data_IF_940233041503
#
_entry.id   IF_940233041503
#
_cell.length_a   1.000
_cell.length_b   1.000
_cell.length_c   1.000
_cell.angle_alpha   90.00
_cell.angle_beta   90.00
_cell.angle_gamma   90.00
#
_symmetry.space_group_name_H-M   'P 1'
#
loop_
_entity.id
_entity.type
_entity.pdbx_description
1 polymer ?
#
# COMPACT_ATOMS: atom_id res chain seq x y z
N UNK A 1 -8.53 16.69 5.36
CA UNK A 1 -7.29 16.54 6.15
C UNK A 1 -6.87 15.53 6.71
N UNK A 2 -7.77 14.84 8.11
CA UNK A 2 -7.14 13.81 9.04
C UNK A 2 -7.45 12.57 8.40
N UNK A 3 -8.53 12.10 7.36
CA UNK A 3 -8.29 10.86 7.28
C UNK A 3 -6.60 10.49 5.78
N UNK A 4 -6.31 11.39 5.74
CA UNK A 4 -5.24 11.39 4.92
C UNK A 4 -4.05 10.60 5.81
N UNK A 5 -3.74 11.96 6.90
CA UNK A 5 -2.64 11.53 7.61
C UNK A 5 -2.95 10.00 8.29
N UNK A 6 -4.01 9.72 8.54
CA UNK A 6 -4.57 8.25 9.01
C UNK A 6 -3.91 7.37 8.05
N UNK A 7 -4.28 7.37 6.94
CA UNK A 7 -4.31 6.16 5.49
C UNK A 7 -2.49 6.24 5.43
N UNK A 8 -1.91 7.65 5.68
CA UNK A 8 -0.47 7.36 5.39
C UNK A 8 -0.14 6.86 7.01
N UNK A 9 -0.19 7.04 8.08
CA UNK A 9 0.33 5.92 9.39
C UNK A 9 0.08 4.31 8.69
N UNK A 10 -1.27 4.03 8.10
CA UNK A 10 -1.43 3.21 8.05
C UNK A 10 -0.47 2.28 6.57
N UNK A 11 -0.07 3.41 5.66
CA UNK A 11 0.93 2.72 4.75
C UNK A 11 1.92 2.41 5.31
N UNK A 12 2.32 3.29 6.30
CA UNK A 12 3.61 3.15 6.87
C UNK A 12 3.87 1.59 8.05
N UNK A 13 2.62 1.71 8.52
CA UNK A 13 2.94 0.41 9.41
C UNK A 13 3.21 -0.73 8.45
N UNK A 14 2.38 -0.72 7.15
CA UNK A 14 2.49 -1.36 6.03
C UNK A 14 3.52 -2.13 5.57
N UNK A 15 4.49 -0.42 5.06
CA UNK A 15 5.74 -0.53 5.25
C UNK A 15 6.88 -1.65 5.96
N UNK A 16 6.09 -1.30 7.28
CA UNK A 16 7.14 -2.53 8.11
C UNK A 16 6.96 -3.52 8.29
N UNK A 17 6.10 -4.27 7.54
CA UNK A 17 6.08 -5.81 7.31
C UNK A 17 6.88 -6.12 6.18
N UNK A 18 7.51 -5.49 5.89
CA UNK A 18 8.86 -5.58 4.34
C UNK A 18 9.88 -6.03 5.50
N UNK A 19 10.18 -5.80 6.80
CA UNK A 19 11.39 -5.21 7.67
C UNK A 19 11.87 -6.53 7.66
N UNK A 20 13.87 -6.61 6.87
CA UNK A 20 14.52 -7.62 7.41
C UNK A 20 14.24 -8.30 5.79
N UNK A 21 13.08 -7.96 4.86
CA UNK A 21 12.68 -9.12 3.74
C UNK A 21 13.26 -8.57 2.20
N UNK A 22 13.18 -7.00 2.32
CA UNK A 22 13.24 -6.37 0.79
C UNK A 22 14.47 -5.98 0.29
N UNK A 23 15.33 -5.74 1.29
CA UNK A 23 16.83 -5.22 1.17
C UNK A 23 17.38 -5.63 -0.11
N UNK A 24 17.75 -5.03 -0.73
CA UNK A 24 18.55 -3.80 -1.04
C UNK A 24 17.39 -2.86 -1.16
N UNK A 25 16.16 -2.81 -1.91
CA UNK A 25 15.16 -2.01 -1.55
C UNK A 25 14.61 -1.99 -0.64
N UNK A 26 13.58 -0.21 -0.88
CA UNK A 26 13.15 0.18 0.74
C UNK A 26 11.49 -0.69 0.87
N UNK A 27 11.66 -0.19 2.00
CA UNK A 27 10.12 -0.73 2.74
C UNK A 27 9.11 0.02 1.81
N UNK A 28 7.99 -0.83 1.59
CA UNK A 28 6.83 0.35 0.93
C UNK A 28 5.66 -0.19 1.41
N UNK A 29 4.39 0.71 1.67
CA UNK A 29 3.41 0.31 1.97
C UNK A 29 2.54 1.01 0.89
N UNK A 30 0.81 0.77 0.76
CA UNK A 30 0.49 1.64 -0.07
C UNK A 30 -0.60 0.91 0.27
N UNK A 31 -1.82 2.38 0.37
CA UNK A 31 -3.39 2.22 0.52
C UNK A 31 -3.85 3.14 -0.31
N UNK A 32 -4.84 2.09 -1.09
CA UNK A 32 -5.93 2.34 -1.88
C UNK A 32 -7.29 2.88 -1.57
N UNK A 33 -7.17 4.25 -1.53
CA UNK A 33 -9.02 4.75 -0.89
C UNK A 33 -9.99 5.02 -2.24
N UNK A 34 -11.18 4.82 -1.87
CA UNK A 34 -12.52 5.44 -2.95
C UNK A 34 -13.32 5.71 -2.14
N UNK A 35 -14.29 7.10 -2.35
CA UNK A 35 -15.27 7.54 -1.25
C UNK A 35 -15.09 7.14 0.10
N UNK A 36 -13.60 7.67 0.55
CA UNK A 36 -13.26 7.90 2.31
C UNK A 36 -13.13 6.57 2.62
N UNK A 37 -13.34 5.14 1.94
CA UNK A 37 -12.66 3.94 2.63
C UNK A 37 -11.77 3.22 1.85
N UNK A 38 -10.78 2.52 2.66
CA UNK A 38 -9.87 1.76 2.42
C UNK A 38 -10.17 0.48 1.79
N UNK A 39 -10.56 0.59 0.50
CA UNK A 39 -10.65 -0.62 -0.90
C UNK A 39 -9.54 -1.73 -1.10
N UNK A 40 -8.33 -0.80 -1.04
CA UNK A 40 -7.23 -2.19 -0.93
C UNK A 40 -6.08 -2.03 -0.30
N UNK A 41 -5.15 -2.60 0.25
CA UNK A 41 -3.94 -2.41 0.23
C UNK A 41 -2.57 -3.53 0.35
N UNK A 42 -1.21 -2.55 0.19
CA UNK A 42 -0.20 -4.00 -0.50
C UNK A 42 1.07 -3.14 0.47
N UNK A 43 1.94 -4.24 0.39
CA UNK A 43 3.46 -3.82 1.10
C UNK A 43 4.23 -4.43 0.04
N UNK A 44 5.70 -3.45 0.11
CA UNK A 44 6.80 -4.88 -0.67
C UNK A 44 7.36 -6.06 0.47
N UNK A 45 6.73 -7.12 0.30
CA UNK A 45 6.68 -8.44 0.63
C UNK A 45 8.14 -8.72 0.85
N UNK A 46 8.81 -9.15 -0.17
CA UNK A 46 10.46 -9.59 -0.45
C UNK A 46 11.42 -9.10 -1.83
N UNK A 47 12.89 -9.13 -1.42
CA UNK A 47 13.31 -8.40 -2.37
C UNK A 47 12.65 -9.46 -3.82
N UNK A 48 12.52 -8.63 -4.85
CA UNK A 48 12.68 -8.58 -6.24
C UNK A 48 10.75 -9.21 -6.56
N UNK A 49 10.39 -9.28 -5.84
CA UNK A 49 8.22 -9.10 -5.51
C UNK A 49 8.35 -8.03 -5.96
N UNK A 50 6.58 -8.07 -6.32
CA UNK A 50 5.78 -6.80 -7.07
C UNK A 50 6.01 -5.62 -5.48
N UNK A 51 6.77 -4.37 -6.08
CA UNK A 51 6.30 -3.08 -5.55
C UNK A 51 4.88 -3.57 -4.58
N UNK A 52 4.62 -2.27 -3.67
CA UNK A 52 3.33 -1.83 -2.59
C UNK A 52 2.14 -1.58 -3.16
N UNK A 53 2.65 -0.80 -4.38
CA UNK A 53 1.31 -0.22 -5.31
C UNK A 53 0.83 -1.59 -6.00
N UNK A 54 1.59 -2.05 -6.56
CA UNK A 54 1.19 -2.97 -7.54
C UNK A 54 0.40 -4.33 -6.81
N UNK A 55 0.87 -4.54 -5.57
CA UNK A 55 -0.42 -5.38 -4.59
C UNK A 55 -1.26 -4.94 -3.92
N UNK A 56 -1.34 -3.81 -4.02
CA UNK A 56 -2.86 -2.73 -3.95
C UNK A 56 -3.67 -2.60 -4.57
N UNK A 57 -3.11 -2.63 -5.90
CA UNK A 57 -4.15 -2.33 -7.46
C UNK A 57 -4.36 -3.88 -7.56
N UNK A 58 -3.70 -4.50 -7.88
CA UNK A 58 -4.24 -6.27 -8.51
C UNK A 58 -4.79 -6.63 -6.94
N UNK A 59 -5.05 -6.25 -6.07
CA UNK A 59 -5.96 -6.72 -5.02
C UNK A 59 -7.35 -5.82 -4.67
N UNK A 60 -7.51 -4.68 -5.76
CA UNK A 60 -8.58 -3.90 -6.30
C UNK A 60 -9.47 -4.39 -6.81
N UNK A 61 -8.94 -5.65 -7.74
CA UNK A 61 -10.22 -6.44 -8.05
C UNK A 61 -11.03 -5.06 -9.54
N UNK A 62 -9.81 -4.20 -9.96
CA UNK A 62 -10.42 -3.29 -10.85
C UNK A 62 -11.56 -2.14 -10.46
N UNK A 63 -11.21 -1.73 -9.06
CA UNK A 63 -12.08 -0.83 -8.73
C UNK A 63 -11.16 0.24 -8.19
N UNK A 64 -10.19 0.63 -8.78
CA UNK A 64 -8.81 1.42 -8.70
C UNK A 64 -9.36 2.52 -9.65
N UNK A 65 -9.87 2.95 -10.59
CA UNK A 65 -10.48 3.89 -11.62
C UNK A 65 -11.10 4.91 -10.45
N UNK A 66 -10.46 6.38 -10.42
CA UNK A 66 -11.18 7.08 -9.63
C UNK A 66 -10.95 7.01 -8.13
N UNK A 67 -9.92 6.26 -7.54
CA UNK A 67 -9.33 5.88 -6.27
C UNK A 67 -8.02 6.84 -5.98
N UNK A 68 -7.94 6.97 -4.82
CA UNK A 68 -6.31 7.69 -4.18
C UNK A 68 -5.57 6.64 -3.79
N UNK A 69 -4.57 6.91 -4.18
CA UNK A 69 -3.14 5.55 -4.15
C UNK A 69 -2.32 6.78 -2.70
#
# INVERSE_FOLDING_TARGET
MKLNEEWMKLALRLAKKGEGKVSPNPMVGAVLTKKEKVIATGYHRYFGGPHAEVEAIEKAKGEAQGATL
#
